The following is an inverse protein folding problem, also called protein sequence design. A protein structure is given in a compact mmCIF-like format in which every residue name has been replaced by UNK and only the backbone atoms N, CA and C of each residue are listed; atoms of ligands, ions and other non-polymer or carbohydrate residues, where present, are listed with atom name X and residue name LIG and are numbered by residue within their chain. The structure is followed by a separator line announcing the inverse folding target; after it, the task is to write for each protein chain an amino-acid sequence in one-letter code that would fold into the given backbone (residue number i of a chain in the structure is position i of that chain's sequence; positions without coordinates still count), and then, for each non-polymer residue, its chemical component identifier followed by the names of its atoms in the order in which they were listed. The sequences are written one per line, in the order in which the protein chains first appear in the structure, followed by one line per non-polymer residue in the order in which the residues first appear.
data_IF_400270986372
#
_entry.id   IF_400270986372
#
_cell.length_a   1.000
_cell.length_b   1.000
_cell.length_c   1.000
_cell.angle_alpha   90.00
_cell.angle_beta   90.00
_cell.angle_gamma   90.00
#
_symmetry.space_group_name_H-M   'P 1'
#
loop_
_entity.id
_entity.type
_entity.pdbx_description
1 polymer ?
#
# COMPACT_ATOMS: atom_id res chain seq x y z
N UNK A 1 12.61 12.92 -8.45
CA UNK A 1 14.05 12.03 -8.75
C UNK A 1 14.84 12.37 -7.89
N UNK A 2 15.04 13.38 -6.94
CA UNK A 2 16.31 14.25 -6.23
C UNK A 2 16.24 13.16 -5.26
N UNK A 3 15.58 12.17 -4.30
CA UNK A 3 15.47 11.29 -3.36
C UNK A 3 16.72 10.25 -3.83
N UNK A 4 17.27 9.93 -4.91
CA UNK A 4 18.40 9.15 -5.37
C UNK A 4 19.67 9.73 -5.74
N UNK A 5 20.79 9.11 -5.47
CA UNK A 5 22.12 9.89 -5.27
C UNK A 5 22.67 9.93 -7.28
N UNK A 6 22.61 8.70 -7.86
CA UNK A 6 22.77 9.12 -9.17
C UNK A 6 21.70 8.90 -10.06
N UNK A 7 20.53 9.96 -9.18
CA UNK A 7 19.35 10.39 -10.36
C UNK A 7 18.76 9.16 -10.96
N UNK A 8 18.60 9.29 -12.28
CA UNK A 8 17.95 8.45 -13.41
C UNK A 8 19.10 7.32 -14.01
N UNK A 9 20.39 7.32 -13.33
CA UNK A 9 21.44 6.75 -14.03
C UNK A 9 21.86 5.92 -13.28
N UNK A 10 20.71 4.77 -11.95
CA UNK A 10 20.42 4.45 -11.00
C UNK A 10 20.98 2.59 -11.47
N UNK A 11 21.28 1.53 -11.21
CA UNK A 11 20.85 0.45 -11.12
C UNK A 11 19.90 -0.31 -10.81
N UNK A 12 18.61 -0.56 -10.78
CA UNK A 12 17.60 -1.31 -10.26
C UNK A 12 17.89 -2.60 -10.20
N UNK A 13 17.29 -3.08 -8.96
CA UNK A 13 17.44 -4.64 -9.54
C UNK A 13 18.56 -5.39 -7.91
N UNK A 14 18.96 -6.50 -7.71
CA UNK A 14 19.19 -7.38 -7.22
C UNK A 14 21.08 -6.83 -6.90
N UNK A 15 22.19 -6.01 -7.51
CA UNK A 15 22.93 -5.46 -7.71
C UNK A 15 22.85 -3.97 -7.27
N UNK A 16 21.69 -3.24 -7.53
CA UNK A 16 21.24 -2.32 -7.41
C UNK A 16 20.39 -1.62 -6.27
N UNK A 17 19.91 -0.33 -6.19
CA UNK A 17 18.52 0.25 -5.41
C UNK A 17 17.25 -1.23 -5.38
N UNK A 18 16.58 -1.05 -4.41
CA UNK A 18 15.32 -1.50 -4.63
C UNK A 18 14.35 -0.94 -4.70
N UNK A 19 13.25 -0.91 -5.27
CA UNK A 19 12.28 -0.10 -5.46
C UNK A 19 10.92 -0.42 -4.62
N UNK A 20 10.46 -0.06 -4.33
CA UNK A 20 8.82 -0.27 -3.47
C UNK A 20 8.21 -0.69 -4.61
N UNK A 21 7.30 -1.32 -3.95
CA UNK A 21 5.85 -1.62 -4.87
C UNK A 21 5.47 -0.97 -5.97
N UNK A 22 4.63 0.58 -5.22
CA UNK A 22 3.96 1.30 -5.86
C UNK A 22 5.02 1.91 -6.74
N UNK A 23 6.76 2.09 -6.52
CA UNK A 23 7.57 2.75 -7.33
C UNK A 23 8.03 1.61 -8.61
N UNK A 24 8.00 0.01 -8.69
CA UNK A 24 7.93 -0.53 -9.46
C UNK A 24 6.58 -0.77 -10.47
N UNK A 25 5.69 -0.24 -9.74
CA UNK A 25 4.29 -0.39 -10.68
C UNK A 25 4.56 0.93 -11.75
N UNK A 26 4.80 2.19 -10.98
CA UNK A 26 4.85 3.32 -11.75
C UNK A 26 6.05 2.81 -12.51
N UNK A 27 7.17 2.68 -12.77
CA UNK A 27 8.28 2.24 -13.81
C UNK A 27 7.88 1.20 -14.92
N UNK A 28 6.87 0.25 -14.50
CA UNK A 28 6.10 -0.82 -15.42
C UNK A 28 4.95 0.07 -16.19
N UNK A 29 3.84 1.04 -15.57
CA UNK A 29 3.40 1.87 -16.36
C UNK A 29 3.54 2.91 -17.33
N UNK A 30 4.56 3.62 -16.91
CA UNK A 30 5.89 4.56 -17.74
C UNK A 30 6.08 3.46 -19.12
N UNK A 31 6.95 2.59 -18.73
CA UNK A 31 7.59 1.60 -19.50
C UNK A 31 6.17 1.38 -20.83
N UNK A 32 5.45 1.13 -20.39
CA UNK A 32 4.20 0.59 -21.42
C UNK A 32 4.02 1.67 -22.19
N UNK A 33 3.74 2.88 -21.36
CA UNK A 33 3.36 4.12 -21.86
C UNK A 33 4.34 4.10 -23.04
N UNK A 34 5.38 4.36 -22.39
CA UNK A 34 7.04 5.25 -23.48
C UNK A 34 7.00 4.05 -24.94
N UNK A 35 6.51 2.89 -25.17
CA UNK A 35 6.38 1.74 -26.22
C UNK A 35 5.59 2.25 -27.23
N UNK A 36 4.35 3.66 -27.01
CA UNK A 36 3.75 4.39 -28.34
C UNK A 36 2.60 2.86 -29.26
N UNK A 37 2.62 1.92 -28.33
CA UNK A 37 1.46 0.91 -28.95
C UNK A 37 0.37 1.40 -29.25
N UNK A 38 -0.67 0.57 -29.69
CA UNK A 38 -2.13 0.82 -30.40
C UNK A 38 -2.82 0.32 -29.25
N UNK A 39 -2.37 -0.41 -28.89
CA UNK A 39 -3.59 -1.29 -27.80
C UNK A 39 -2.70 -1.68 -26.24
N UNK A 40 -2.89 -1.52 -25.38
CA UNK A 40 -2.20 -1.72 -24.15
C UNK A 40 -3.46 -2.26 -23.27
N UNK A 41 -2.71 -3.32 -22.29
CA UNK A 41 -3.13 -4.77 -21.44
C UNK A 41 -2.88 -4.17 -20.45
N UNK A 42 -3.77 -3.76 -19.37
CA UNK A 42 -2.90 -3.64 -17.91
C UNK A 42 -3.79 -4.67 -17.27
N UNK A 43 -2.55 -4.93 -16.38
CA UNK A 43 -3.39 -6.02 -15.56
C UNK A 43 -2.94 -5.27 -13.73
N UNK A 44 -4.12 -4.87 -13.38
CA UNK A 44 -4.18 -3.98 -12.41
C UNK A 44 -3.65 -3.13 -11.34
N UNK A 45 -3.16 -2.05 -12.52
CA UNK A 45 -1.70 -1.24 -12.92
C UNK A 45 -1.71 -0.05 -11.55
N UNK A 46 -3.22 0.26 -10.54
CA UNK A 46 -3.28 1.20 -9.38
C UNK A 46 -3.07 0.49 -8.07
N UNK A 47 -2.94 -1.13 -7.75
CA UNK A 47 -3.24 -1.58 -6.89
C UNK A 47 -1.88 -1.60 -5.92
N UNK A 48 -0.55 -1.25 -6.48
CA UNK A 48 0.30 -0.99 -5.33
C UNK A 48 0.97 0.30 -5.49
N UNK A 49 -0.29 1.43 -5.69
CA UNK A 49 -0.29 2.81 -5.54
C UNK A 49 -0.91 3.63 -4.89
N UNK A 50 -0.74 4.62 -3.72
CA UNK A 50 -1.89 5.33 -3.04
C UNK A 50 -2.72 6.00 -4.26
N UNK A 51 -3.78 6.28 -3.04
CA UNK A 51 -5.44 6.74 -3.79
C UNK A 51 -4.79 8.05 -4.30
N UNK A 52 -4.01 8.52 -4.21
CA UNK A 52 -3.74 10.21 -4.34
C UNK A 52 -3.36 9.81 -5.74
N UNK A 53 -1.40 9.33 -6.02
CA UNK A 53 -1.09 9.11 -6.39
C UNK A 53 -1.71 8.47 -7.68
N UNK A 54 -2.82 7.68 -7.48
CA UNK A 54 -4.09 6.37 -8.46
C UNK A 54 -4.74 7.04 -9.17
N UNK A 55 -5.33 8.20 -8.66
CA UNK A 55 -6.09 9.09 -9.00
C UNK A 55 -4.68 9.72 -10.08
N UNK A 56 -4.20 10.82 -10.04
CA UNK A 56 -3.12 11.63 -10.91
C UNK A 56 -2.64 10.57 -12.00
N UNK A 57 -2.11 9.06 -11.68
CA UNK A 57 -2.05 8.76 -12.87
C UNK A 57 -3.19 7.95 -13.95
N UNK A 58 -4.62 8.11 -13.12
CA UNK A 58 -5.64 7.64 -13.70
C UNK A 58 -5.90 8.92 -14.85
N UNK A 59 -5.67 9.91 -14.04
CA UNK A 59 -6.23 11.38 -14.90
C UNK A 59 -5.31 11.61 -15.63
N UNK A 60 -3.78 11.19 -15.81
CA UNK A 60 -2.58 11.93 -16.77
C UNK A 60 -2.83 10.51 -17.53
N UNK A 61 -2.96 9.99 -17.54
CA UNK A 61 -2.64 8.45 -18.24
C UNK A 61 -3.93 7.49 -19.20
N UNK A 62 -4.36 7.54 -17.86
CA UNK A 62 -5.81 6.52 -18.55
C UNK A 62 -7.24 7.07 -18.36
N UNK A 63 -7.57 7.95 -18.43
CA UNK A 63 -8.90 8.41 -18.36
C UNK A 63 -8.66 9.36 -19.82
N UNK A 64 -10.32 9.64 -19.44
CA UNK A 64 -10.80 9.73 -21.21
C UNK A 64 -10.05 11.21 -21.54
N UNK A 65 -9.00 12.05 -20.68
CA UNK A 65 -8.23 13.19 -21.03
C UNK A 65 -6.41 12.82 -20.97
N UNK A 66 -6.83 11.93 -20.96
CA UNK A 66 -5.58 11.53 -20.37
C UNK A 66 -4.25 11.20 -21.58
N UNK A 67 -2.99 10.98 -21.37
CA UNK A 67 -1.85 10.66 -22.27
C UNK A 67 -2.73 9.45 -23.02
N UNK A 68 -3.16 8.35 -23.01
CA UNK A 68 -3.48 7.83 -23.44
C UNK A 68 -4.90 7.31 -24.50
N UNK A 69 -5.19 9.01 -24.53
CA UNK A 69 -6.93 8.81 -24.88
C UNK A 69 -7.31 8.54 -26.26
N UNK A 70 -6.06 8.28 -27.17
CA UNK A 70 -6.82 7.79 -28.43
C UNK A 70 -6.08 6.57 -29.02
N UNK A 71 -5.75 6.19 -27.86
CA UNK A 71 -4.94 4.26 -27.82
C UNK A 71 -6.23 3.62 -27.05
N UNK A 72 -6.17 2.26 -28.00
CA UNK A 72 -7.10 0.87 -27.14
C UNK A 72 -6.48 0.49 -25.52
N UNK A 73 -7.14 0.37 -24.40
CA UNK A 73 -6.66 0.47 -22.78
C UNK A 73 -7.59 -0.68 -22.70
N UNK A 74 -7.24 -2.02 -22.22
CA UNK A 74 -7.95 -2.79 -21.23
C UNK A 74 -6.98 -2.92 -19.82
N UNK A 75 -8.30 -2.35 -19.44
CA UNK A 75 -7.98 -2.33 -17.78
C UNK A 75 -8.65 -3.53 -16.89
N UNK A 76 -7.82 -4.83 -16.55
CA UNK A 76 -8.07 -5.24 -15.80
C UNK A 76 -7.76 -4.83 -14.10
N UNK A 77 -8.84 -4.99 -13.50
CA UNK A 77 -8.99 -4.33 -11.91
C UNK A 77 -10.24 -5.08 -10.65
N UNK A 78 -9.50 -5.08 -9.93
CA UNK A 78 -10.30 -5.35 -8.45
C UNK A 78 -11.06 -4.22 -7.99
N UNK A 79 -10.38 -2.77 -8.13
CA UNK A 79 -10.72 -1.51 -7.55
C UNK A 79 -11.96 -1.07 -8.69
N UNK A 80 -13.07 -0.18 -7.81
CA UNK A 80 -14.34 -0.22 -8.18
C UNK A 80 -14.10 1.89 -8.44
N UNK A 81 -12.94 2.27 -7.87
CA UNK A 81 -12.97 3.54 -7.88
C UNK A 81 -12.84 4.68 -9.36
N UNK A 82 -12.42 4.03 -10.24
CA UNK A 82 -12.74 4.79 -11.74
C UNK A 82 -13.30 3.93 -12.73
N UNK A 83 -14.23 2.99 -12.53
CA UNK A 83 -15.39 1.83 -13.31
C UNK A 83 -16.00 3.39 -13.74
N UNK A 84 -16.58 4.12 -13.14
CA UNK A 84 -17.87 5.47 -13.90
C UNK A 84 -17.06 5.96 -14.73
N UNK A 85 -15.56 6.39 -15.14
CA UNK A 85 -15.44 7.38 -16.16
C UNK A 85 -14.67 6.12 -17.08
N UNK A 86 -15.20 5.28 -17.30
CA UNK A 86 -14.51 4.05 -18.27
C UNK A 86 -15.81 4.05 -19.53
N UNK A 87 -15.52 3.60 -20.47
CA UNK A 87 -16.22 3.25 -21.76
C UNK A 87 -17.39 2.63 -22.00
N UNK A 88 -16.63 1.30 -21.19
CA UNK A 88 -17.33 -0.09 -21.44
C UNK A 88 -16.25 -1.11 -20.17
N UNK A 89 -18.00 -1.49 -19.35
CA UNK A 89 -17.41 -2.82 -18.33
C UNK A 89 -17.38 -4.32 -18.61
N UNK A 90 -16.66 -4.66 -18.70
CA UNK A 90 -16.98 -6.45 -18.66
C UNK A 90 -16.87 -7.50 -17.40
N UNK A 91 -18.01 -7.76 -16.98
CA UNK A 91 -17.75 -8.67 -15.88
C UNK A 91 -17.48 -9.86 -16.14
N UNK A 92 -16.33 -10.43 -15.48
CA UNK A 92 -16.15 -11.91 -15.27
C UNK A 92 -16.56 -12.38 -14.28
N UNK A 93 -17.59 -13.55 -14.68
CA UNK A 93 -17.79 -14.72 -13.41
C UNK A 93 -17.15 -16.15 -13.72
N UNK A 94 -16.53 -16.68 -12.74
CA UNK A 94 -16.68 -18.21 -13.23
C UNK A 94 -15.90 -18.34 -14.60
N UNK A 95 -14.98 -17.80 -14.91
CA UNK A 95 -14.35 -17.75 -16.26
C UNK A 95 -15.01 -17.10 -17.52
N UNK A 96 -16.34 -16.98 -17.23
CA UNK A 96 -17.54 -16.36 -18.48
C UNK A 96 -17.71 -14.64 -18.48
N UNK A 97 -18.15 -14.11 -19.32
CA UNK A 97 -18.36 -12.97 -19.54
C UNK A 97 -20.03 -13.23 -18.49
N UNK A 98 -20.07 -12.63 -17.49
CA UNK A 98 -21.85 -12.19 -17.09
C UNK A 98 -22.34 -11.24 -17.87
N UNK A 99 -21.78 -10.08 -17.54
CA UNK A 99 -22.72 -9.00 -18.42
C UNK A 99 -21.16 -8.21 -19.23
N UNK A 100 -22.13 -7.19 -19.72
CA UNK A 100 -21.37 -6.29 -20.40
C UNK A 100 -22.50 -4.85 -20.96
N UNK A 101 -21.53 -3.90 -20.37
CA UNK A 101 -22.06 -2.45 -20.49
C UNK A 101 -21.31 -1.13 -20.19
N UNK A 102 -22.35 -0.09 -20.57
CA UNK A 102 -21.61 0.90 -19.51
C UNK A 102 -21.69 1.04 -18.36
N UNK A 103 -20.75 1.98 -17.19
CA UNK A 103 -21.33 1.86 -15.70
C UNK A 103 -22.83 2.05 -14.97
N UNK A 104 -23.51 2.49 -15.86
CA UNK A 104 -25.29 3.19 -15.77
C UNK A 104 -26.23 1.80 -15.63
N UNK A 105 -25.78 1.64 -17.09
CA UNK A 105 -26.39 0.18 -17.55
C UNK A 105 -26.65 -1.14 -16.81
N UNK A 106 -25.26 -1.16 -16.46
CA UNK A 106 -25.11 -2.71 -15.47
C UNK A 106 -25.18 -1.82 -14.04
N UNK A 107 -25.36 -1.11 -13.46
CA UNK A 107 -26.10 -0.83 -12.30
C UNK A 107 -27.74 -0.85 -11.95
N UNK A 108 -28.06 -0.29 -13.33
CA UNK A 108 -29.40 -0.20 -13.35
C UNK A 108 -29.83 -1.71 -13.57
N UNK A 109 -29.30 -2.46 -14.42
CA UNK A 109 -29.64 -4.29 -14.39
C UNK A 109 -29.33 -4.90 -12.37
N UNK A 110 -29.04 -4.15 -11.76
CA UNK A 110 -29.07 -4.92 -10.75
C UNK A 110 -28.44 -6.77 -10.64
N UNK A 111 -27.57 -6.50 -11.36
CA UNK A 111 -26.64 -7.71 -11.50
C UNK A 111 -26.02 -8.04 -10.65
N UNK A 112 -24.43 -9.35 -11.07
CA UNK A 112 -24.01 -9.13 -10.61
C UNK A 112 -22.47 -8.42 -10.47
N UNK A 113 -22.68 -6.69 -11.09
CA UNK A 113 -22.24 -5.55 -10.93
C UNK A 113 -22.61 -4.83 -10.19
N UNK A 114 -23.72 -5.02 -9.46
CA UNK A 114 -24.24 -4.09 -8.36
C UNK A 114 -24.12 -4.84 -7.14
N UNK A 115 -24.03 -6.23 -6.84
CA UNK A 115 -23.66 -6.97 -6.27
C UNK A 115 -21.92 -6.68 -6.19
N UNK A 116 -21.33 -6.82 -6.36
CA UNK A 116 -19.64 -6.43 -6.54
C UNK A 116 -19.45 -5.23 -6.17
N UNK A 117 -20.56 -4.23 -6.70
CA UNK A 117 -20.31 -2.88 -5.72
C UNK A 117 -20.47 -2.57 -4.32
N UNK A 118 -21.78 -3.83 -4.07
CA UNK A 118 -21.98 -3.75 -2.61
C UNK A 118 -21.41 -4.36 -1.65
N UNK A 119 -20.09 -5.59 -1.58
CA UNK A 119 -19.23 -6.13 -1.28
C UNK A 119 -18.41 -5.39 -1.26
N UNK A 120 -17.53 -4.49 -2.41
CA UNK A 120 -16.68 -3.87 -2.14
C UNK A 120 -17.10 -2.38 -1.19
N UNK A 121 -17.70 -2.24 -0.96
CA UNK A 121 -18.18 -0.92 -0.28
C UNK A 121 -18.31 -1.39 0.98
N UNK A 122 -18.92 -2.41 1.67
CA UNK A 122 -18.60 -2.86 3.26
C UNK A 122 -17.28 -3.37 3.48
N UNK A 123 -16.29 -3.98 2.56
CA UNK A 123 -15.08 -4.12 2.62
C UNK A 123 -14.25 -2.84 3.14
N UNK A 124 -14.53 -1.63 2.15
CA UNK A 124 -13.88 -0.26 2.41
C UNK A 124 -14.11 0.25 3.83
N UNK A 125 -15.41 0.46 4.18
CA UNK A 125 -15.73 0.72 5.75
C UNK A 125 -15.10 0.00 7.06
N UNK A 126 -15.24 -1.88 6.57
CA UNK A 126 -14.80 -2.15 7.96
C UNK A 126 -13.21 -2.18 7.59
N UNK A 127 -12.16 -1.88 6.77
CA UNK A 127 -10.99 -1.26 7.05
C UNK A 127 -10.23 -0.34 7.70
N UNK A 128 -11.38 0.57 7.47
CA UNK A 128 -11.40 1.93 7.58
C UNK A 128 -11.94 2.47 9.03
N UNK A 129 -12.61 0.86 9.61
CA UNK A 129 -12.87 1.43 11.18
C UNK A 129 -11.86 0.70 12.02
N UNK A 130 -10.79 -0.33 11.26
CA UNK A 130 -9.47 -0.89 11.84
C UNK A 130 -8.64 -0.07 12.07
N UNK A 131 -8.76 0.84 10.92
CA UNK A 131 -7.40 1.81 11.14
C UNK A 131 -7.61 3.08 12.09
N UNK A 132 -8.99 3.27 11.91
CA UNK A 132 -9.26 4.48 12.92
C UNK A 132 -9.34 3.82 14.48
N UNK A 133 -9.15 2.54 14.86
CA UNK A 133 -9.12 1.96 16.35
C UNK A 133 -7.52 1.94 16.84
N UNK A 134 -7.09 1.77 15.56
CA UNK A 134 -5.73 1.13 15.32
C UNK A 134 -5.13 2.83 15.73
N UNK A 135 -5.25 3.73 15.10
CA UNK A 135 -5.18 5.36 15.31
C UNK A 135 -5.30 5.82 17.02
N UNK A 136 -6.95 5.50 17.10
CA UNK A 136 -7.09 5.97 18.49
C UNK A 136 -6.75 5.17 19.86
N UNK A 137 -6.14 3.95 19.54
CA UNK A 137 -5.75 3.26 20.63
C UNK A 137 -3.60 3.82 20.53
N UNK A 138 -3.24 4.38 19.88
CA UNK A 138 -2.04 5.04 19.37
C UNK A 138 -1.97 6.14 19.83
N UNK A 139 -3.17 6.94 20.11
CA UNK A 139 -2.83 8.50 20.79
C UNK A 139 -2.83 8.06 22.21
N UNK A 140 -3.74 7.47 23.07
CA UNK A 140 -3.53 7.33 24.58
C UNK A 140 -2.46 6.68 25.27
N UNK A 141 -1.28 6.39 24.32
CA UNK A 141 -0.16 6.03 24.81
C UNK A 141 0.55 7.37 25.14
N UNK A 142 0.58 8.35 24.42
CA UNK A 142 1.24 9.72 24.31
C UNK A 142 1.26 10.22 25.37
N UNK A 143 0.04 10.36 26.25
CA UNK A 143 -0.15 11.27 27.04
C UNK A 143 0.16 11.19 28.67
N UNK A 144 1.11 9.99 29.07
CA UNK A 144 1.08 9.32 29.89
C UNK A 144 2.67 9.09 30.68
N UNK A 145 3.02 10.69 29.68
CA UNK A 145 4.89 10.68 30.04
C UNK A 145 5.42 12.19 29.79
N UNK A 146 4.26 13.29 30.46
CA UNK A 146 5.19 14.69 30.61
C UNK A 146 4.40 15.82 31.10
N UNK A 147 4.50 15.33 32.89
CA UNK A 147 4.71 16.40 33.62
C UNK A 147 5.56 16.63 34.08
N UNK A 148 6.04 18.52 34.02
CA UNK A 148 6.41 19.13 34.60
C UNK A 148 8.07 19.49 34.01
N UNK A 149 8.04 20.41 33.34
CA UNK A 149 8.47 22.07 33.48
C UNK A 149 8.03 22.86 32.43
N UNK A 150 7.79 24.37 32.99
CA UNK A 150 7.70 25.14 32.09
C UNK A 150 8.30 26.20 32.94
N UNK A 151 9.95 26.92 32.48
CA UNK A 151 10.15 27.98 32.59
C UNK A 151 10.82 28.87 31.37
N UNK A 152 10.56 29.87 31.13
CA UNK A 152 10.65 30.74 30.20
C UNK A 152 12.09 31.46 30.48
N UNK A 153 13.06 32.04 29.76
CA UNK A 153 13.50 33.33 29.07
C UNK A 153 15.09 33.12 29.24
N UNK A 154 15.32 34.06 28.10
CA UNK A 154 16.53 34.68 28.07
C UNK A 154 17.49 34.08 27.10
N UNK A 155 18.17 34.54 25.83
CA UNK A 155 19.13 35.25 25.21
C UNK A 155 20.64 35.17 25.30
N UNK A 156 21.03 34.30 24.49
CA UNK A 156 22.47 35.00 23.81
C UNK A 156 23.38 34.86 22.77
N UNK A 157 24.07 35.60 21.75
CA UNK A 157 25.00 35.78 20.83
C UNK A 157 25.72 34.36 20.41
N UNK A 158 26.11 34.48 19.33
CA UNK A 158 26.97 34.32 18.38
C UNK A 158 28.33 33.02 19.05
N UNK A 159 28.74 32.22 18.41
CA UNK A 159 30.23 31.98 17.57
C UNK A 159 30.59 31.00 16.81
N UNK A 160 31.26 31.78 16.04
CA UNK A 160 31.78 30.73 14.74
C UNK A 160 32.63 29.73 14.73
N UNK A 161 32.74 28.64 14.44
CA UNK A 161 34.02 27.72 14.34
C UNK A 161 33.40 27.13 13.19
N UNK A 162 34.39 26.97 11.95
CA UNK A 162 34.23 25.76 10.70
C UNK A 162 35.22 24.60 11.29
N UNK A 163 35.22 23.57 11.26
CA UNK A 163 35.99 22.05 11.03
C UNK A 163 35.48 21.37 10.18
N UNK A 164 35.86 21.06 9.34
CA UNK A 164 36.19 19.63 8.51
C UNK A 164 34.98 18.49 8.37
N UNK A 165 34.88 18.29 7.02
CA UNK A 165 34.03 17.13 6.24
C UNK A 165 34.99 15.85 6.49
N UNK A 166 34.92 14.25 7.30
CA UNK A 166 35.15 13.61 6.73
C UNK A 166 34.05 12.68 6.32
N UNK A 167 34.66 12.11 4.94
CA UNK A 167 33.92 11.34 4.14
C UNK A 167 33.93 9.79 4.70
N UNK A 168 33.28 8.98 4.87
CA UNK A 168 32.92 7.60 4.76
C UNK A 168 31.47 7.12 5.35
N UNK A 169 30.38 6.76 3.98
CA UNK A 169 29.65 5.10 4.06
C UNK A 169 28.97 4.69 5.06
N UNK A 170 28.25 4.82 5.49
CA UNK A 170 27.43 3.58 5.53
C UNK A 170 26.15 4.11 6.24
N UNK A 171 25.28 3.79 4.81
CA UNK A 171 24.07 4.08 5.10
C UNK A 171 23.09 2.37 4.20
N UNK A 172 23.47 1.43 4.29
CA UNK A 172 22.80 0.53 4.39
C UNK A 172 22.05 0.25 5.41
N UNK A 173 20.64 1.05 5.37
CA UNK A 173 19.21 0.34 6.17
C UNK A 173 19.15 -1.10 5.72
N UNK A 174 19.17 -1.77 6.06
CA UNK A 174 18.41 -3.08 6.20
C UNK A 174 17.50 -3.02 6.88
N UNK A 175 16.27 -3.33 5.50
CA UNK A 175 15.15 -3.84 5.92
C UNK A 175 15.31 -4.07 7.32
N UNK A 176 14.55 -3.85 8.22
CA UNK A 176 14.16 -3.97 9.59
C UNK A 176 13.19 -4.59 9.48
N UNK A 177 12.80 -6.01 9.47
CA UNK A 177 12.19 -7.25 9.83
C UNK A 177 11.67 -6.34 11.41
N UNK A 178 10.66 -5.92 11.27
CA UNK A 178 10.33 -5.19 12.63
C UNK A 178 9.97 -6.74 13.39
N UNK A 179 11.15 -7.36 14.69
CA UNK A 179 11.23 -8.32 15.29
C UNK A 179 10.55 -7.08 16.46
N UNK A 180 9.57 -6.53 16.13
CA UNK A 180 8.43 -6.09 17.98
C UNK A 180 8.47 -7.39 18.37
N UNK A 181 9.24 -7.28 19.53
CA UNK A 181 9.06 -8.90 20.38
C UNK A 181 7.57 -7.93 20.79
N UNK A 182 6.82 -9.10 20.52
CA UNK A 182 5.68 -9.35 20.76
C UNK A 182 5.49 -9.31 22.05
N UNK A 183 4.86 -8.50 22.92
CA UNK A 183 4.59 -8.45 24.50
C UNK A 183 4.40 -9.61 25.32
N UNK A 184 4.71 -10.21 26.35
CA UNK A 184 4.72 -11.60 26.71
C UNK A 184 2.74 -11.72 27.15
N UNK A 185 2.01 -10.76 26.96
CA UNK A 185 1.19 -10.64 27.36
C UNK A 185 0.25 -11.40 26.05
N UNK A 186 0.46 -11.15 24.79
CA UNK A 186 -0.16 -11.58 23.35
C UNK A 186 0.03 -13.41 23.43
N UNK A 187 1.09 -13.49 23.63
CA UNK A 187 1.32 -15.03 24.07
C UNK A 187 0.51 -15.64 24.76
N UNK A 188 0.68 -15.47 26.49
CA UNK A 188 -0.99 -15.67 27.14
C UNK A 188 -1.86 -15.39 26.25
N UNK A 189 -2.38 -14.26 25.62
CA UNK A 189 -3.67 -14.27 25.08
C UNK A 189 -4.12 -15.85 23.79
N UNK A 190 -2.91 -15.81 23.22
CA UNK A 190 -2.78 -17.21 22.42
C UNK A 190 -2.96 -18.38 23.04
N UNK A 191 -2.37 -18.43 24.33
CA UNK A 191 -2.38 -19.72 25.22
C UNK A 191 -3.28 -19.73 25.29
N UNK A 192 -4.59 -18.89 26.06
CA UNK A 192 -5.92 -18.79 26.58
C UNK A 192 -6.90 -19.51 25.41
N UNK A 193 -6.74 -18.63 24.17
CA UNK A 193 -7.34 -19.30 22.98
C UNK A 193 -7.32 -20.69 22.30
N UNK A 194 -5.94 -21.07 22.71
CA UNK A 194 -5.88 -22.58 21.85
C UNK A 194 -6.35 -23.34 23.13
N UNK A 195 -6.37 -23.25 24.32
CA UNK A 195 -6.70 -23.97 24.99
C UNK A 195 -5.42 -25.26 25.98
N UNK A 196 -5.48 -24.59 27.42
CA UNK A 196 -3.97 -25.24 28.14
C UNK A 196 -3.47 -26.72 27.42
N UNK A 197 -5.02 -27.17 27.62
CA UNK A 197 -4.55 -28.93 27.34
C UNK A 197 -3.99 -29.29 26.08
N UNK A 198 -4.36 -28.69 24.92
CA UNK A 198 -3.81 -29.08 23.47
C UNK A 198 -2.17 -28.31 23.50
N UNK A 199 -1.72 -27.56 24.32
CA UNK A 199 -0.24 -27.26 24.00
C UNK A 199 0.13 -28.13 25.19
N UNK A 200 -0.34 -28.74 25.98
CA UNK A 200 0.59 -29.59 27.25
C UNK A 200 0.44 -31.49 26.60
N UNK A 201 -0.85 -31.71 26.02
CA UNK A 201 -0.85 -32.97 24.73
C UNK A 201 0.35 -32.58 23.49
N UNK A 202 0.84 -31.35 23.15
CA UNK A 202 1.90 -31.59 22.19
C UNK A 202 2.71 -31.40 22.48
N UNK A 203 3.18 -30.76 24.07
CA UNK A 203 4.43 -31.10 24.67
C UNK A 203 4.40 -32.54 25.15
N UNK A 204 3.66 -33.39 25.34
CA UNK A 204 3.99 -34.66 25.78
C UNK A 204 4.36 -35.45 25.25
N UNK A 205 3.80 -35.48 23.31
CA UNK A 205 3.50 -35.82 22.36
C UNK A 205 5.19 -35.58 22.16
N UNK A 206 5.61 -34.68 22.40
CA UNK A 206 7.43 -34.00 21.27
C UNK A 206 8.40 -34.98 22.39
N UNK A 207 7.85 -34.92 24.07
CA UNK A 207 8.92 -35.99 25.15
C UNK A 207 9.05 -36.74 24.80
N UNK A 208 7.78 -37.43 24.59
CA UNK A 208 8.18 -38.85 24.35
C UNK A 208 8.95 -39.67 22.92
N UNK A 209 8.54 -38.45 21.62
CA UNK A 209 9.24 -38.73 20.29
C UNK A 209 10.72 -39.01 20.62
N UNK A 210 11.29 -38.31 21.56
CA UNK A 210 12.89 -38.34 21.56
C UNK A 210 13.29 -39.74 22.55
#
# INVERSE_FOLDING_TARGET
LDIFAGRDKIEIGEKGINLSGGQKQRVSVARAVYNSADIYLFDDPLSAVDAHVGKDMFDNIFGPDGLLKRKTRVLVTHSVTFLPRVDQIIVLKNGRVSESGTYQELLDRQGEFSNFLAQYSNETQQSSEIENELESGRKHRLISTTSENSEFSEKSTLDTKTKQIPEAQKLIEEEFKETTSVPWRLYFDYFKAAGWIRVVISMLAYGLYQ
#
